data_IF_571595397181
#
_entry.id   IF_571595397181
#
_cell.length_a   1.000
_cell.length_b   1.000
_cell.length_c   1.000
_cell.angle_alpha   90.00
_cell.angle_beta   90.00
_cell.angle_gamma   90.00
#
_symmetry.space_group_name_H-M   'P 1'
#
loop_
_entity.id
_entity.type
_entity.pdbx_description
1 polymer ?
#
# COMPACT_ATOMS: atom_id res chain seq x y z
N UNK A 1 21.79 -17.91 -5.37
CA UNK A 1 22.00 -17.77 -6.65
C UNK A 1 20.17 -16.99 -6.84
N UNK A 2 20.36 -15.51 -6.92
CA UNK A 2 19.12 -15.47 -7.20
C UNK A 2 18.48 -15.45 -8.74
N UNK A 3 17.10 -16.16 -8.67
CA UNK A 3 17.45 -16.67 -10.13
C UNK A 3 16.79 -15.43 -10.78
N UNK A 4 17.05 -14.93 -12.41
CA UNK A 4 16.30 -14.20 -13.12
C UNK A 4 15.17 -14.16 -12.99
N UNK A 5 14.44 -13.68 -13.52
CA UNK A 5 13.11 -13.72 -13.56
C UNK A 5 12.73 -14.21 -14.85
N UNK A 6 11.97 -14.43 -16.05
CA UNK A 6 12.00 -15.04 -16.77
C UNK A 6 11.08 -13.86 -17.75
N UNK A 7 11.53 -13.39 -19.08
CA UNK A 7 11.50 -12.63 -19.85
C UNK A 7 9.98 -12.45 -19.92
N UNK A 8 9.14 -13.48 -19.72
CA UNK A 8 7.98 -13.29 -20.31
C UNK A 8 7.07 -13.36 -18.99
N UNK A 9 7.32 -13.73 -17.94
CA UNK A 9 7.16 -12.83 -16.82
C UNK A 9 6.97 -11.65 -16.56
N UNK A 10 8.09 -10.73 -16.38
CA UNK A 10 8.55 -9.92 -16.42
C UNK A 10 7.63 -8.62 -17.40
N UNK A 11 7.40 -9.31 -18.48
CA UNK A 11 6.64 -8.48 -19.50
C UNK A 11 5.52 -8.66 -19.08
N UNK A 12 4.92 -9.72 -18.69
CA UNK A 12 3.21 -10.20 -18.01
C UNK A 12 3.42 -9.14 -16.82
N UNK A 13 3.86 -8.85 -16.09
CA UNK A 13 4.14 -8.30 -15.06
C UNK A 13 4.05 -6.59 -15.09
N UNK A 14 4.79 -5.90 -16.25
CA UNK A 14 4.95 -4.70 -16.61
C UNK A 14 3.50 -4.33 -17.47
N UNK A 15 2.82 -5.37 -17.75
CA UNK A 15 1.98 -5.11 -18.87
C UNK A 15 0.65 -4.14 -18.63
N UNK A 16 0.76 -2.79 -18.58
CA UNK A 16 -0.41 -2.20 -17.74
C UNK A 16 -1.91 -2.49 -18.15
N UNK A 17 -1.86 -3.15 -19.25
CA UNK A 17 -4.00 -3.57 -20.09
C UNK A 17 -3.67 -4.80 -18.81
N UNK A 18 -3.25 -5.43 -18.88
CA UNK A 18 -3.22 -6.75 -17.90
C UNK A 18 -3.28 -6.46 -16.40
N UNK A 19 -2.43 -5.69 -16.11
CA UNK A 19 -2.29 -5.60 -15.09
C UNK A 19 -3.67 -4.90 -13.96
N UNK A 20 -3.87 -3.36 -14.89
CA UNK A 20 -4.86 -3.12 -14.33
C UNK A 20 -6.34 -3.15 -14.75
N UNK A 21 -6.87 -3.54 -13.25
CA UNK A 21 -7.88 -3.86 -12.99
C UNK A 21 -9.09 -2.66 -12.34
N UNK A 22 -10.22 -2.56 -12.37
CA UNK A 22 -11.38 -1.23 -11.89
C UNK A 22 -11.68 -2.19 -10.55
N UNK A 23 -11.46 -1.09 -9.07
CA UNK A 23 -11.80 -1.04 -8.06
C UNK A 23 -13.01 -2.14 -7.85
N UNK A 24 -13.23 -3.09 -6.87
CA UNK A 24 -14.08 -3.59 -6.25
C UNK A 24 -14.36 -3.54 -5.08
N UNK A 25 -15.36 -3.85 -4.33
CA UNK A 25 -16.07 -4.15 -3.00
C UNK A 25 -15.69 -5.48 -2.91
N UNK A 26 -14.51 -5.78 -1.48
CA UNK A 26 -13.88 -6.98 -1.06
C UNK A 26 -15.52 -7.04 0.37
N UNK A 27 -15.74 -5.91 1.45
CA UNK A 27 -16.13 -5.94 2.27
C UNK A 27 -17.30 -4.53 2.33
N UNK A 28 -17.83 -4.36 2.98
CA UNK A 28 -19.02 -3.23 3.07
C UNK A 28 -18.26 -2.26 3.56
N UNK A 29 -16.86 -1.96 4.28
CA UNK A 29 -16.04 -1.11 4.40
C UNK A 29 -14.50 -1.16 3.52
N UNK A 30 -14.43 -2.24 2.61
CA UNK A 30 -13.76 -2.48 2.14
C UNK A 30 -13.34 -3.04 1.06
N UNK A 31 -12.50 -2.12 -0.20
CA UNK A 31 -12.40 -2.24 -1.59
C UNK A 31 -10.84 -2.30 -1.44
N UNK A 32 -11.03 -3.41 -2.94
CA UNK A 32 -9.33 -3.47 -3.40
C UNK A 32 -9.62 -2.60 -4.48
N UNK A 33 -7.85 -2.35 -4.85
CA UNK A 33 -7.77 -0.71 -5.37
C UNK A 33 -6.25 -1.05 -6.03
N UNK A 34 -5.44 -2.36 -6.02
CA UNK A 34 -4.58 -2.64 -6.35
C UNK A 34 -4.42 -2.89 -7.83
N UNK A 35 -3.25 -4.10 -8.04
CA UNK A 35 -3.21 -4.79 -9.60
C UNK A 35 -3.73 -6.05 -9.45
N UNK A 36 -3.47 -6.76 -10.29
CA UNK A 36 -3.88 -7.95 -10.81
C UNK A 36 -2.69 -8.94 -9.89
N UNK A 37 -1.15 -8.35 -9.47
CA UNK A 37 -0.44 -9.23 -8.94
C UNK A 37 0.19 -8.61 -8.21
N UNK A 38 0.05 -7.39 -7.58
CA UNK A 38 0.16 -6.63 -6.29
C UNK A 38 -1.06 -5.65 -5.74
N UNK A 39 -0.88 -6.29 -4.28
CA UNK A 39 -2.93 -5.82 -4.23
C UNK A 39 -2.54 -4.38 -3.27
N UNK A 40 -3.42 -3.94 -3.37
CA UNK A 40 -3.24 -2.40 -2.14
C UNK A 40 -5.37 -2.88 -1.68
N UNK A 41 -5.34 -2.15 -0.48
CA UNK A 41 -6.63 -1.70 0.21
C UNK A 41 -7.11 -0.60 0.31
N UNK A 42 -8.54 -0.36 0.15
CA UNK A 42 -8.77 1.03 0.81
C UNK A 42 -9.83 0.87 1.87
N UNK A 43 -10.08 1.11 3.09
CA UNK A 43 -10.74 0.95 3.85
C UNK A 43 -11.61 2.16 4.50
N UNK A 44 -12.83 2.33 4.65
CA UNK A 44 -13.74 3.22 4.92
C UNK A 44 -14.00 3.21 5.96
N UNK A 45 -13.82 4.17 6.88
CA UNK A 45 -14.24 4.90 8.08
C UNK A 45 -15.20 6.20 8.17
N UNK A 46 -15.37 6.62 9.62
CA UNK A 46 -16.66 7.67 10.05
C UNK A 46 -15.98 8.51 9.74
N UNK A 47 -14.51 9.19 9.49
CA UNK A 47 -13.35 9.96 9.78
C UNK A 47 -12.63 10.43 7.94
N UNK A 48 -12.73 9.60 7.21
CA UNK A 48 -12.06 9.48 5.84
C UNK A 48 -11.68 7.78 5.79
N UNK A 49 -10.48 7.68 5.01
CA UNK A 49 -9.61 6.32 4.37
C UNK A 49 -8.68 5.84 5.15
N UNK A 50 -8.26 4.75 5.27
CA UNK A 50 -7.09 4.38 5.44
C UNK A 50 -6.86 3.57 4.50
N UNK A 51 -5.32 3.82 3.60
CA UNK A 51 -4.87 3.20 2.55
C UNK A 51 -4.17 1.91 2.88
N UNK A 52 -3.87 0.89 2.09
CA UNK A 52 -2.59 0.17 2.21
C UNK A 52 -2.50 -0.38 1.30
N UNK A 53 -1.06 -0.04 1.41
CA UNK A 53 0.20 -0.21 0.29
C UNK A 53 -0.29 1.08 -0.86
N UNK A 54 1.13 0.91 -1.23
CA UNK A 54 1.11 2.44 -2.50
C UNK A 54 1.34 1.96 -4.08
N UNK A 55 1.36 0.75 -4.44
CA UNK A 55 1.73 0.30 -5.45
C UNK A 55 3.10 1.08 -6.09
N UNK A 56 3.70 1.04 -7.02
CA UNK A 56 4.85 1.59 -7.76
C UNK A 56 4.33 1.75 -9.29
N UNK A 57 5.39 2.86 -9.64
CA UNK A 57 5.86 3.40 -10.95
C UNK A 57 5.47 2.00 -11.79
N UNK A 58 5.36 2.08 -12.75
CA UNK A 58 3.54 2.93 -13.77
C UNK A 58 2.66 2.79 -13.31
N UNK A 59 2.26 1.96 -12.33
CA UNK A 59 0.73 1.94 -12.03
C UNK A 59 0.09 2.97 -10.85
N UNK A 60 1.02 3.89 -10.20
CA UNK A 60 0.37 4.91 -8.94
C UNK A 60 -0.46 5.46 -9.77
N UNK A 61 -0.70 6.02 -11.22
CA UNK A 61 -1.53 6.27 -12.01
C UNK A 61 -3.37 5.67 -11.83
N UNK A 62 -2.83 4.19 -11.77
CA UNK A 62 -3.87 3.65 -11.81
C UNK A 62 -4.69 3.33 -10.54
N UNK A 63 -4.22 3.31 -9.03
CA UNK A 63 -4.19 3.33 -8.33
C UNK A 63 -5.07 4.94 -7.51
N UNK A 64 -4.80 5.58 -8.32
CA UNK A 64 -5.15 7.27 -8.00
C UNK A 64 -6.78 7.39 -8.85
N UNK A 65 -6.66 6.28 -10.00
CA UNK A 65 -7.95 6.67 -10.95
C UNK A 65 -8.87 5.81 -10.15
N UNK A 66 -8.38 4.27 -9.87
CA UNK A 66 -9.74 3.73 -8.73
C UNK A 66 -10.46 4.32 -7.57
N UNK A 67 -9.09 5.26 -6.44
CA UNK A 67 -9.87 6.18 -6.35
C UNK A 67 -10.81 6.97 -6.49
N UNK A 68 -10.55 7.73 -7.95
CA UNK A 68 -11.59 8.73 -8.58
C UNK A 68 -12.83 7.84 -9.01
N UNK A 69 -13.02 6.48 -9.36
CA UNK A 69 -14.05 5.86 -9.72
C UNK A 69 -14.83 5.33 -8.43
N UNK A 70 -14.21 5.43 -7.31
CA UNK A 70 -15.07 5.16 -6.00
C UNK A 70 -15.28 6.49 -5.46
N UNK A 71 -14.97 7.46 -6.13
CA UNK A 71 -15.42 8.90 -5.64
C UNK A 71 -14.16 9.67 -4.07
N UNK A 72 -13.41 9.12 -4.20
CA UNK A 72 -12.58 9.32 -2.94
C UNK A 72 -12.02 10.46 -3.22
N UNK A 73 -12.11 11.35 -2.44
CA UNK A 73 -11.38 12.77 -1.87
C UNK A 73 -9.74 12.36 -1.58
N UNK A 74 -8.96 12.83 -2.23
CA UNK A 74 -7.54 12.35 -1.81
C UNK A 74 -7.09 13.17 -0.66
N UNK A 75 -7.89 13.88 -0.08
CA UNK A 75 -7.47 14.97 1.22
C UNK A 75 -8.84 14.37 2.09
N UNK A 76 -9.38 13.13 1.99
CA UNK A 76 -9.83 12.17 3.34
C UNK A 76 -9.12 10.73 3.22
N UNK A 77 -7.93 10.76 2.82
CA UNK A 77 -6.79 9.86 3.32
C UNK A 77 -5.83 10.30 4.55
N UNK A 78 -6.08 9.80 5.63
CA UNK A 78 -5.65 9.91 6.73
C UNK A 78 -4.57 9.11 7.25
N UNK A 79 -4.41 8.13 6.64
CA UNK A 79 -3.08 6.54 6.88
C UNK A 79 -3.00 6.04 5.51
N UNK A 80 -1.86 6.22 5.19
CA UNK A 80 -1.06 4.95 4.27
C UNK A 80 -0.34 4.51 5.37
N UNK A 81 -0.80 2.77 5.26
CA UNK A 81 0.12 1.76 6.20
C UNK A 81 0.70 0.75 4.82
N UNK A 82 1.58 0.96 5.16
CA UNK A 82 2.61 -0.42 4.27
C UNK A 82 3.23 -1.19 4.70
N UNK A 83 2.90 -2.36 4.08
CA UNK A 83 3.52 -3.60 4.55
C UNK A 83 4.94 -3.55 4.78
N UNK A 84 5.56 -3.35 3.91
CA UNK A 84 7.24 -4.13 4.20
C UNK A 84 7.89 -2.96 3.11
N UNK A 85 9.34 -2.75 3.12
CA UNK A 85 9.93 -1.80 2.18
C UNK A 85 10.06 -2.33 0.59
N UNK A 86 9.55 -3.23 0.03
CA UNK A 86 9.83 -3.36 -1.65
C UNK A 86 9.11 -2.52 -1.99
N UNK A 87 9.63 -2.25 -3.51
CA UNK A 87 9.20 -1.64 -4.26
C UNK A 87 7.47 -1.29 -4.24
N UNK A 88 6.85 -2.30 -5.25
CA UNK A 88 5.95 -2.53 -5.16
C UNK A 88 4.75 -2.44 -4.57
N UNK A 89 5.54 -2.09 -3.17
CA UNK A 89 4.68 -1.59 -1.63
C UNK A 89 4.63 -0.65 -1.57
N UNK A 90 5.74 0.35 -1.73
CA UNK A 90 6.21 1.46 -1.57
C UNK A 90 5.94 2.69 -2.12
N UNK A 91 6.61 2.32 -3.65
CA UNK A 91 7.60 2.96 -4.67
C UNK A 91 6.42 4.05 -5.01
N UNK A 92 4.60 3.81 -4.76
CA UNK A 92 3.90 4.96 -4.92
C UNK A 92 4.58 6.32 -4.00
N UNK A 93 4.78 5.95 -2.73
CA UNK A 93 4.26 6.72 -1.75
C UNK A 93 5.12 8.42 -1.85
N UNK A 94 6.48 8.22 -2.81
CA UNK A 94 6.77 9.48 -3.25
C UNK A 94 5.69 10.80 -4.22
N UNK A 95 4.80 9.73 -5.02
CA UNK A 95 3.69 10.39 -5.99
C UNK A 95 2.54 10.71 -5.19
N UNK A 96 2.19 9.82 -4.40
CA UNK A 96 1.04 9.81 -3.35
C UNK A 96 0.93 10.77 -2.52
N UNK A 97 1.94 10.87 -1.70
CA UNK A 97 2.21 11.92 -0.41
C UNK A 97 1.95 13.70 -0.58
N UNK A 98 2.34 14.04 -1.52
CA UNK A 98 1.92 15.20 -2.53
C UNK A 98 0.01 15.55 -2.59
N UNK A 99 -0.73 14.23 -3.05
CA UNK A 99 -1.59 14.22 -3.09
C UNK A 99 -2.33 13.99 -1.97
N UNK A 100 -2.19 13.31 -1.21
CA UNK A 100 -2.63 12.77 0.21
C UNK A 100 -1.82 14.03 1.46
N UNK A 101 -2.46 15.00 1.49
CA UNK A 101 -1.98 16.28 2.19
C UNK A 101 -2.18 15.92 3.57
N UNK A 102 -3.33 14.97 3.91
CA UNK A 102 -3.60 15.03 5.40
C UNK A 102 -3.18 13.03 5.92
N UNK A 103 -2.63 12.34 5.06
CA UNK A 103 -2.22 10.94 5.27
C UNK A 103 -1.18 10.91 5.91
N UNK A 104 -0.46 10.47 7.34
CA UNK A 104 0.61 10.09 7.74
C UNK A 104 0.64 8.60 6.96
N UNK A 105 2.25 8.71 6.52
CA UNK A 105 2.66 7.07 6.15
C UNK A 105 3.14 6.79 7.08
N UNK A 106 2.98 5.25 7.61
CA UNK A 106 3.48 4.52 8.14
C UNK A 106 3.66 2.99 7.89
N UNK A 107 4.59 2.58 8.70
CA UNK A 107 5.48 1.36 8.15
C UNK A 107 6.16 0.89 9.79
N UNK A 108 6.58 -0.06 9.65
CA UNK A 108 7.34 -1.00 10.44
C UNK A 108 9.12 -0.43 10.37
N UNK A 109 9.72 -0.28 11.50
CA UNK A 109 11.25 0.72 11.82
C UNK A 109 11.69 -0.30 10.48
N UNK A 110 11.90 -1.64 10.33
CA UNK A 110 12.77 -2.41 9.53
C UNK A 110 12.31 -2.31 7.84
N UNK A 111 10.94 -2.00 7.97
CA UNK A 111 10.54 -1.83 6.64
C UNK A 111 11.08 -0.48 5.76
N UNK A 112 10.95 0.51 6.61
CA UNK A 112 11.73 1.94 6.15
C UNK A 112 12.93 1.71 5.85
N UNK A 113 13.63 1.21 6.77
CA UNK A 113 14.81 0.73 6.69
C UNK A 113 15.44 0.14 5.61
N UNK A 114 14.46 -1.03 5.23
CA UNK A 114 14.62 -2.11 3.96
C UNK A 114 14.28 -0.94 2.34
N UNK A 115 13.08 -0.20 2.58
CA UNK A 115 12.51 0.90 1.63
C UNK A 115 14.43 1.94 1.19
N UNK A 116 15.17 2.16 2.21
CA UNK A 116 16.15 3.54 1.84
C UNK A 116 17.20 2.42 1.67
N UNK A 117 17.28 1.00 2.16
CA UNK A 117 18.96 0.09 1.73
C UNK A 117 18.75 0.30 0.43
N UNK A 118 17.36 -0.11 -0.07
CA UNK A 118 17.01 -0.98 -1.41
C UNK A 118 16.63 0.36 -2.71
N UNK A 119 17.22 1.27 -2.15
CA UNK A 119 16.34 2.77 -2.46
C UNK A 119 17.53 2.96 -4.05
N UNK A 120 16.98 2.63 -5.37
CA UNK A 120 17.86 2.58 -6.69
C UNK A 120 18.68 1.44 -7.31
N UNK A 121 17.99 0.29 -6.12
CA UNK A 121 19.16 -0.85 -6.61
C UNK A 121 18.16 -1.44 -7.09
N UNK A 122 18.70 -2.73 -8.19
CA UNK A 122 17.76 -3.61 -8.41
C UNK A 122 16.00 -3.25 -8.79
N UNK A 123 15.64 -3.95 -8.19
CA UNK A 123 13.86 -3.88 -8.04
C UNK A 123 13.54 -2.84 -6.77
N UNK A 124 14.15 -2.33 -6.25
CA UNK A 124 14.20 -1.30 -5.37
C UNK A 124 13.27 0.08 -5.33
N UNK A 125 12.81 0.58 -5.01
CA UNK A 125 12.33 2.44 -5.30
C UNK A 125 13.17 3.07 -5.36
N UNK A 126 13.04 3.91 -6.69
CA UNK A 126 13.79 4.78 -7.15
C UNK A 126 13.54 5.90 -6.41
N UNK A 127 12.54 6.46 -5.65
CA UNK A 127 12.54 7.36 -4.69
C UNK A 127 11.98 7.13 -3.59
N UNK A 128 11.88 7.35 -2.00
CA UNK A 128 11.27 7.30 -0.92
C UNK A 128 10.93 8.44 -0.51
N UNK A 129 9.72 8.86 -0.12
CA UNK A 129 9.69 9.92 1.48
C UNK A 129 10.30 9.60 2.36
N UNK A 130 10.66 10.59 3.51
CA UNK A 130 11.02 11.04 4.44
C UNK A 130 10.34 9.50 5.56
N UNK A 131 11.15 9.32 6.35
CA UNK A 131 10.02 8.39 7.58
C UNK A 131 9.17 8.92 8.32
N UNK A 132 8.62 8.79 8.17
CA UNK A 132 6.94 9.56 8.96
C UNK A 132 6.56 8.88 10.54
N UNK A 133 5.51 8.01 10.20
CA UNK A 133 5.17 7.08 11.48
C UNK A 133 5.73 5.62 11.11
N UNK A 134 6.40 5.45 12.47
CA UNK A 134 6.62 4.33 12.88
C UNK A 134 6.06 3.09 13.60
N UNK A 135 5.61 2.14 12.87
CA UNK A 135 4.56 0.90 13.69
C UNK A 135 5.22 0.05 14.59
N UNK A 136 4.97 -0.10 15.82
CA UNK A 136 5.56 -1.37 16.49
C UNK A 136 4.77 -2.91 16.44
N UNK A 137 4.89 -3.59 16.85
CA UNK A 137 4.30 -4.84 16.81
C UNK A 137 3.35 -4.87 17.98
N UNK A 138 1.71 -5.10 17.64
CA UNK A 138 0.84 -5.27 18.17
C UNK A 138 0.31 -3.06 18.43
N UNK A 139 0.77 -2.42 17.83
CA UNK A 139 0.47 -1.39 17.88
C UNK A 139 -0.69 -1.28 17.11
N UNK A 140 -1.71 0.02 17.30
CA UNK A 140 -2.59 0.35 16.83
C UNK A 140 -3.46 1.71 15.92
N UNK A 141 -3.95 1.78 15.26
CA UNK A 141 -4.24 3.22 14.27
C UNK A 141 -5.10 2.76 14.31
N UNK A 142 -6.01 3.99 15.13
CA UNK A 142 -7.33 4.29 14.80
C UNK A 142 -8.07 5.61 14.14
N UNK A 143 -9.25 5.30 13.21
CA UNK A 143 -9.56 6.64 12.91
C UNK A 143 -10.92 5.81 12.19
N UNK A 144 -11.86 7.20 13.09
CA UNK A 144 -13.25 6.98 13.47
C UNK A 144 -13.46 6.15 13.97
N UNK A 145 -14.43 4.84 13.48
CA UNK A 145 -14.93 3.72 14.28
C UNK A 145 -14.24 2.31 13.42
N UNK A 146 -13.17 2.26 13.37
CA UNK A 146 -11.77 1.70 12.83
C UNK A 146 -11.10 1.31 13.67
N UNK A 147 -10.06 0.63 14.07
CA UNK A 147 -9.03 0.29 14.49
C UNK A 147 -8.64 -0.96 13.68
N UNK A 148 -7.19 -0.25 13.35
CA UNK A 148 -6.14 -1.10 12.56
C UNK A 148 -5.42 -1.14 13.73
N UNK A 149 -4.80 -3.22 13.58
CA UNK A 149 -3.70 -3.65 14.81
C UNK A 149 -3.10 -3.80 13.90
N UNK A 150 -1.40 -3.19 13.74
CA UNK A 150 -0.15 -3.75 13.52
C UNK A 150 0.55 -5.03 13.80
N UNK A 151 0.77 -5.96 12.99
CA UNK A 151 1.29 -7.08 13.57
C UNK A 151 2.41 -7.98 12.81
N UNK A 152 3.70 -7.63 14.02
CA UNK A 152 5.12 -8.24 13.31
C UNK A 152 4.63 -9.92 12.48
N UNK A 153 5.04 -9.70 10.86
CA UNK A 153 4.98 -11.19 10.60
C UNK A 153 6.27 -11.48 9.65
N UNK A 154 7.62 -11.11 10.14
CA UNK A 154 8.77 -11.10 9.29
C UNK A 154 8.91 -12.71 8.61
N UNK A 155 9.05 -13.15 6.94
CA UNK A 155 9.14 -13.91 6.55
C UNK A 155 10.06 -13.29 5.19
N UNK A 156 8.76 -12.95 4.34
CA UNK A 156 9.32 -11.97 3.01
C UNK A 156 9.88 -11.44 3.28
N UNK A 157 9.92 -10.12 3.90
CA UNK A 157 10.98 -9.41 4.73
C UNK A 157 10.96 -9.39 5.93
N UNK A 158 12.29 -8.80 6.86
CA UNK A 158 12.24 -9.18 8.06
C UNK A 158 11.16 -7.67 8.74
N UNK A 159 10.76 -6.38 7.45
CA UNK A 159 10.25 -5.24 8.23
C UNK A 159 8.61 -6.14 7.92
N UNK A 160 8.74 -6.99 7.43
CA UNK A 160 7.09 -7.23 6.54
C UNK A 160 6.09 -7.12 8.03
N UNK A 161 4.84 -6.62 8.20
CA UNK A 161 3.60 -6.48 8.88
C UNK A 161 2.29 -6.88 8.02
N UNK A 162 1.27 -7.43 8.72
CA UNK A 162 0.27 -7.79 8.42
C UNK A 162 -0.78 -6.66 9.21
N UNK A 163 -1.53 -6.29 9.38
CA UNK A 163 -2.89 -5.31 9.41
C UNK A 163 -3.99 -6.06 9.55
N UNK A 164 -4.75 -6.23 10.93
CA UNK A 164 -5.75 -6.53 11.24
C UNK A 164 -7.16 -5.41 12.02
N UNK A 165 -8.18 -5.95 11.05
CA UNK A 165 -9.32 -5.08 11.63
C UNK A 165 -10.31 -5.69 11.31
N UNK A 166 -11.63 -4.67 11.56
CA UNK A 166 -12.87 -4.99 11.47
C UNK A 166 -13.50 -5.04 10.16
N UNK A 167 -13.86 -5.78 9.46
CA UNK A 167 -14.82 -5.75 8.49
C UNK A 167 -16.61 -5.55 8.27
N UNK A 168 -17.14 -5.02 7.25
CA UNK A 168 -18.69 -5.71 7.33
C UNK A 168 -18.95 -6.07 6.46
N UNK A 169 -20.28 -7.14 6.60
CA UNK A 169 -20.88 -7.66 5.71
C UNK A 169 -22.21 -8.04 5.87
N UNK A 170 -22.82 -6.62 5.06
CA UNK A 170 -24.61 -7.08 4.90
C UNK A 170 -25.09 -8.46 5.06
N UNK A 171 -25.50 -8.99 5.93
CA UNK A 171 -26.24 -10.52 6.07
C UNK A 171 -27.26 -10.86 4.87
#
# INVERSE_FOLDING_TARGET
QTKKMSPELKAWLDDPVIQKIPPYKVFDNVWYVGLRWVAAYLIKTNDGYILIDTLHPPFVGHLIDNLALLNVDPSEIKYVLMTHGHFDHVGGATTLKPLFKNAKFAMGEKGWEESFEHLGKGAGPKTMIPKEMVLKDGETVTLGNTTVRAIATPGHTEGTFSYVYPVYADG
#
